data_IF_730853658982
#
_entry.id   IF_730853658982
#
_cell.length_a   1.000
_cell.length_b   1.000
_cell.length_c   1.000
_cell.angle_alpha   90.00
_cell.angle_beta   90.00
_cell.angle_gamma   90.00
#
_symmetry.space_group_name_H-M   'P 1'
#
loop_
_entity.id
_entity.type
_entity.pdbx_description
1 polymer ?
#
# COMPACT_ATOMS: atom_id res chain seq x y z
N UNK A 1 -25.91 4.84 -10.06
CA UNK A 1 -25.41 3.77 -10.02
C UNK A 1 -23.98 3.05 -11.22
N UNK A 2 -22.91 2.40 -10.76
CA UNK A 2 -22.22 2.39 -12.04
C UNK A 2 -23.64 1.72 -12.93
N UNK A 3 -22.43 2.21 -14.60
CA UNK A 3 -23.51 1.85 -15.77
C UNK A 3 -22.88 0.34 -15.68
N UNK A 4 -23.98 -0.74 -16.12
CA UNK A 4 -23.53 -1.85 -15.90
C UNK A 4 -22.45 -2.27 -17.15
N UNK A 5 -22.64 -1.13 -18.53
CA UNK A 5 -21.58 -1.03 -19.39
C UNK A 5 -20.12 -0.61 -18.63
N UNK A 6 -20.20 -0.17 -17.55
CA UNK A 6 -18.81 0.52 -16.90
C UNK A 6 -18.56 -0.90 -15.94
N UNK A 7 -18.69 -1.71 -16.02
CA UNK A 7 -18.80 -2.83 -15.30
C UNK A 7 -18.13 -4.21 -16.15
N UNK A 8 -18.88 -4.43 -17.42
CA UNK A 8 -18.04 -4.97 -18.08
C UNK A 8 -16.92 -4.39 -18.57
N UNK A 9 -16.76 -3.37 -18.90
CA UNK A 9 -15.30 -2.68 -19.59
C UNK A 9 -14.19 -3.26 -18.34
N UNK A 10 -14.55 -2.96 -17.01
CA UNK A 10 -13.57 -3.19 -15.90
C UNK A 10 -13.26 -4.44 -16.08
N UNK A 11 -14.59 -5.56 -16.03
CA UNK A 11 -13.79 -6.91 -16.21
C UNK A 11 -13.24 -7.44 -17.46
N UNK A 12 -13.28 -6.76 -18.94
CA UNK A 12 -12.40 -7.28 -19.92
C UNK A 12 -11.04 -6.46 -19.40
N UNK A 13 -10.96 -5.19 -18.80
CA UNK A 13 -9.37 -4.74 -18.14
C UNK A 13 -8.76 -5.18 -17.55
N UNK A 14 -9.29 -6.25 -16.70
CA UNK A 14 -9.02 -6.73 -15.42
C UNK A 14 -8.23 -7.93 -15.80
N UNK A 15 -9.24 -8.48 -16.87
CA UNK A 15 -8.83 -9.88 -17.28
C UNK A 15 -7.87 -10.06 -18.56
N UNK A 16 -7.59 -9.17 -18.57
CA UNK A 16 -6.38 -8.91 -19.59
C UNK A 16 -5.11 -8.85 -19.60
N UNK A 17 -5.41 -8.13 -17.72
CA UNK A 17 -3.97 -7.54 -17.70
C UNK A 17 -3.28 -8.66 -16.90
N UNK A 18 -1.91 -8.64 -17.64
CA UNK A 18 -1.05 -9.60 -16.69
C UNK A 18 -0.34 -8.99 -15.30
N UNK A 19 -0.56 -8.05 -15.06
CA UNK A 19 -0.31 -7.23 -13.78
C UNK A 19 -1.17 -8.02 -12.77
N UNK A 20 -0.69 -7.78 -11.31
CA UNK A 20 -1.34 -8.26 -10.28
C UNK A 20 -2.16 -7.42 -9.94
N UNK A 21 -3.21 -7.93 -9.40
CA UNK A 21 -4.83 -7.10 -9.37
C UNK A 21 -4.47 -5.92 -8.54
N UNK A 22 -4.05 -5.82 -7.90
CA UNK A 22 -3.38 -4.81 -6.86
C UNK A 22 -3.01 -3.43 -7.53
N UNK A 23 -2.37 -3.70 -8.64
CA UNK A 23 -1.75 -3.04 -9.34
C UNK A 23 -2.06 -2.33 -10.65
N UNK A 24 -3.17 -3.35 -11.43
CA UNK A 24 -3.73 -3.66 -12.54
C UNK A 24 -4.51 -2.15 -12.74
N UNK A 25 -4.94 -1.43 -12.10
CA UNK A 25 -5.83 0.29 -12.49
C UNK A 25 -4.71 1.00 -13.09
N UNK A 26 -5.31 1.72 -13.62
CA UNK A 26 -4.20 3.20 -13.79
C UNK A 26 -3.85 3.68 -12.65
N UNK A 27 -5.19 4.21 -11.98
CA UNK A 27 -5.45 5.04 -10.63
C UNK A 27 -4.35 4.28 -8.87
N UNK A 28 -3.74 2.98 -9.61
CA UNK A 28 -3.60 2.11 -8.26
C UNK A 28 -2.19 2.71 -7.65
N UNK A 29 -1.47 3.82 -8.52
CA UNK A 29 -0.47 4.39 -8.22
C UNK A 29 -0.36 5.33 -6.76
N UNK A 30 -2.14 5.83 -7.48
CA UNK A 30 -2.31 7.29 -6.38
C UNK A 30 -2.80 6.23 -5.11
N UNK A 31 -3.05 5.10 -4.82
CA UNK A 31 -3.37 4.43 -3.41
C UNK A 31 -2.31 3.66 -2.94
N UNK A 32 -1.27 3.46 -4.04
CA UNK A 32 -0.07 1.72 -3.31
C UNK A 32 1.25 3.04 -3.47
N UNK A 33 1.65 4.14 -3.50
CA UNK A 33 2.39 5.09 -3.19
C UNK A 33 2.20 5.66 -1.79
N UNK A 34 0.89 6.19 -1.46
CA UNK A 34 0.84 6.53 -0.06
C UNK A 34 0.54 5.41 0.93
N UNK A 35 0.53 4.45 0.62
CA UNK A 35 0.10 3.37 1.43
C UNK A 35 1.55 2.89 1.75
N UNK A 36 2.40 2.92 0.77
CA UNK A 36 3.40 2.54 0.75
C UNK A 36 4.96 3.22 1.49
N UNK A 37 4.41 4.43 1.84
CA UNK A 37 4.99 5.26 2.31
C UNK A 37 4.96 5.51 3.73
N UNK A 38 3.46 5.49 4.08
CA UNK A 38 3.27 4.95 5.58
C UNK A 38 3.53 3.83 6.43
N UNK A 39 3.26 2.78 5.30
CA UNK A 39 4.15 1.60 6.11
C UNK A 39 5.55 1.34 6.08
N UNK A 40 6.79 1.68 5.05
CA UNK A 40 7.30 1.60 5.52
C UNK A 40 8.04 2.88 6.79
N UNK A 41 7.16 4.08 6.60
CA UNK A 41 7.58 4.69 7.79
C UNK A 41 7.27 3.71 9.40
N UNK A 42 5.64 3.87 9.57
CA UNK A 42 5.40 2.70 10.49
C UNK A 42 6.72 1.71 10.92
N UNK A 43 6.57 0.59 10.02
CA UNK A 43 8.01 -0.34 10.46
C UNK A 43 8.87 -0.18 10.65
N UNK A 44 9.51 0.83 9.91
CA UNK A 44 11.09 1.38 10.37
C UNK A 44 11.03 2.15 11.78
N UNK A 45 10.32 2.88 12.28
CA UNK A 45 10.31 3.47 13.51
C UNK A 45 9.97 2.64 14.30
N UNK A 46 8.75 1.36 14.33
CA UNK A 46 8.61 0.50 15.40
C UNK A 46 9.99 -0.79 15.60
N UNK A 47 10.48 -0.83 14.33
CA UNK A 47 11.69 -1.22 14.31
C UNK A 47 13.04 -0.90 15.20
N UNK A 48 12.77 0.59 14.80
CA UNK A 48 14.43 1.72 15.64
C UNK A 48 13.88 1.43 17.26
N UNK A 49 12.69 2.10 17.71
CA UNK A 49 12.85 1.94 18.74
C UNK A 49 12.22 1.06 19.78
N UNK A 50 12.38 -0.41 18.82
CA UNK A 50 12.11 -1.81 19.51
C UNK A 50 13.80 -2.54 19.62
N UNK A 51 14.81 -1.96 18.63
CA UNK A 51 16.27 -1.80 18.87
C UNK A 51 16.99 -1.15 19.85
N UNK A 52 16.66 0.26 19.76
CA UNK A 52 16.54 0.74 21.27
C UNK A 52 16.23 0.23 22.35
N UNK A 53 15.11 -0.66 22.71
CA UNK A 53 14.24 -1.00 23.90
C UNK A 53 15.57 -2.12 24.10
N UNK A 54 15.80 -3.06 23.30
CA UNK A 54 16.57 -3.80 23.31
C UNK A 54 17.87 -3.69 24.09
N UNK A 55 18.44 -3.08 23.91
CA UNK A 55 19.43 -2.25 24.53
C UNK A 55 19.88 -1.34 25.33
N UNK A 56 18.71 -1.16 26.09
CA UNK A 56 18.20 -0.30 27.26
C UNK A 56 18.07 1.01 27.07
N UNK A 57 18.33 1.80 25.88
CA UNK A 57 18.50 3.03 25.38
C UNK A 57 16.64 4.01 25.74
N UNK A 58 16.66 4.49 26.32
CA UNK A 58 15.68 4.63 26.70
C UNK A 58 15.31 6.35 26.21
N UNK A 59 14.21 7.20 26.16
CA UNK A 59 14.32 8.18 25.85
C UNK A 59 14.67 9.19 26.86
N UNK A 60 15.32 10.51 26.42
CA UNK A 60 15.35 11.28 27.55
C UNK A 60 13.78 11.94 27.96
N UNK A 61 14.09 12.39 29.30
CA UNK A 61 12.49 13.00 29.71
C UNK A 61 13.05 14.79 29.36
#
# INVERSE_FOLDING_TARGET
MPSPQRIIEMQKFYQSSKKPIYMAHPRAKYYLVPYAIGLTLSVSASLYYTGRAVFGIKDKK
#
